data_IF_959910337327
#
_entry.id   IF_959910337327
#
_cell.length_a   1.000
_cell.length_b   1.000
_cell.length_c   1.000
_cell.angle_alpha   90.00
_cell.angle_beta   90.00
_cell.angle_gamma   90.00
#
_symmetry.space_group_name_H-M   'P 1'
#
loop_
_entity.id
_entity.type
_entity.pdbx_description
1 polymer ?
#
# COMPACT_ATOMS: atom_id res chain seq x y z
N UNK A 1 34.42 -19.84 -7.85
CA UNK A 1 33.95 -18.78 -6.82
C UNK A 1 32.56 -18.89 -6.92
N UNK A 2 31.51 -19.47 -5.94
CA UNK A 2 30.01 -19.39 -6.31
C UNK A 2 29.36 -18.36 -5.48
N UNK A 3 28.96 -17.09 -6.26
CA UNK A 3 28.60 -16.30 -5.56
C UNK A 3 27.35 -16.68 -4.58
N UNK A 4 27.26 -16.27 -3.38
CA UNK A 4 26.24 -16.54 -2.48
C UNK A 4 24.95 -16.19 -2.97
N UNK A 5 24.05 -17.22 -2.56
CA UNK A 5 22.33 -16.71 -2.99
C UNK A 5 22.07 -15.74 -2.84
N UNK A 6 22.14 -15.10 -1.46
CA UNK A 6 21.96 -13.98 -0.69
C UNK A 6 22.46 -12.51 -1.40
N UNK A 7 22.99 -12.64 -2.53
CA UNK A 7 23.34 -11.36 -3.41
C UNK A 7 22.97 -11.62 -4.78
N UNK A 8 21.82 -12.85 -5.26
CA UNK A 8 21.21 -12.31 -6.23
C UNK A 8 19.54 -12.11 -5.99
N UNK A 9 18.49 -11.72 -4.83
CA UNK A 9 17.96 -11.51 -4.78
C UNK A 9 17.48 -10.62 -3.60
N UNK A 10 19.01 -9.55 -3.16
CA UNK A 10 17.97 -8.28 -2.49
C UNK A 10 17.02 -7.58 -3.28
N UNK A 11 15.80 -7.91 -2.62
CA UNK A 11 14.80 -6.94 -3.38
C UNK A 11 15.34 -5.57 -2.55
N UNK A 12 14.59 -5.17 -3.55
CA UNK A 12 15.27 -3.24 -2.68
C UNK A 12 14.86 -3.17 -1.80
N UNK A 13 15.78 -3.34 -0.75
CA UNK A 13 15.85 -2.45 0.72
C UNK A 13 14.73 -1.70 0.90
N UNK A 14 13.54 -1.85 1.05
CA UNK A 14 12.51 -0.19 1.39
C UNK A 14 13.35 0.08 2.86
N UNK A 15 13.63 1.85 2.45
CA UNK A 15 13.86 1.88 4.35
C UNK A 15 12.89 2.13 4.62
N UNK A 16 13.66 0.80 5.89
CA UNK A 16 12.47 1.27 7.16
C UNK A 16 12.69 2.20 7.93
N UNK A 17 11.68 2.72 8.11
CA UNK A 17 11.70 2.95 10.05
C UNK A 17 11.45 2.12 10.38
N UNK A 18 12.39 1.41 12.12
CA UNK A 18 12.03 0.43 12.61
C UNK A 18 11.52 0.57 13.74
N UNK A 19 11.20 2.41 13.66
CA UNK A 19 10.44 2.19 15.10
C UNK A 19 8.49 2.47 14.76
N UNK A 20 8.07 2.47 13.80
CA UNK A 20 6.79 1.80 13.29
C UNK A 20 6.40 0.40 13.76
N UNK A 21 5.52 0.36 14.51
CA UNK A 21 4.91 -0.77 14.29
C UNK A 21 3.37 -1.26 13.82
N UNK A 22 3.16 0.08 12.71
CA UNK A 22 2.14 -0.38 11.89
C UNK A 22 2.11 -1.30 10.71
N UNK A 23 3.45 -1.33 9.98
CA UNK A 23 3.72 -1.99 8.52
C UNK A 23 4.87 -2.50 9.08
N UNK A 24 5.02 -3.71 9.53
CA UNK A 24 6.10 -4.68 9.74
C UNK A 24 6.43 -5.61 7.79
N UNK A 25 7.44 -5.24 7.48
CA UNK A 25 8.23 -5.93 6.36
C UNK A 25 8.22 -7.39 6.66
N UNK A 26 6.97 -8.00 6.55
CA UNK A 26 7.47 -8.99 6.60
C UNK A 26 8.29 -9.72 5.41
N UNK A 27 9.03 -10.37 5.97
CA UNK A 27 10.80 -11.32 5.35
C UNK A 27 9.48 -12.21 4.39
N UNK A 28 10.14 -11.96 3.47
CA UNK A 28 9.03 -12.58 2.31
C UNK A 28 9.09 -14.33 2.69
N UNK A 29 8.05 -14.61 2.92
CA UNK A 29 8.62 -16.48 2.95
C UNK A 29 9.58 -17.02 2.42
N UNK A 30 9.77 -16.64 0.84
CA UNK A 30 10.61 -17.66 0.32
C UNK A 30 11.89 -17.00 0.73
N UNK A 31 12.02 -16.03 1.33
CA UNK A 31 13.68 -16.02 1.68
C UNK A 31 14.47 -15.98 2.96
N UNK A 32 13.17 -16.81 3.76
CA UNK A 32 13.67 -17.51 5.12
C UNK A 32 13.83 -18.97 5.13
N UNK A 33 13.57 -19.47 4.17
CA UNK A 33 13.56 -21.29 4.58
C UNK A 33 15.02 -21.90 3.47
N UNK A 34 15.62 -21.06 2.61
CA UNK A 34 16.64 -21.97 2.27
C UNK A 34 18.08 -21.27 2.40
N UNK A 35 17.99 -20.32 3.29
CA UNK A 35 19.32 -19.48 3.37
C UNK A 35 19.99 -20.06 4.26
N UNK A 36 19.88 -21.28 4.83
CA UNK A 36 20.71 -22.56 5.80
C UNK A 36 21.19 -23.62 5.41
N UNK A 37 21.41 -23.94 3.74
CA UNK A 37 21.16 -25.28 3.43
C UNK A 37 22.78 -25.35 2.13
N UNK A 38 23.32 -25.82 3.14
CA UNK A 38 25.01 -26.07 2.18
C UNK A 38 24.07 -27.22 0.94
N UNK A 39 23.70 -26.73 -0.43
CA UNK A 39 23.99 -27.27 -1.37
C UNK A 39 24.57 -26.99 -3.18
N UNK A 40 24.91 -28.20 -3.48
CA UNK A 40 25.55 -27.79 -4.96
C UNK A 40 24.24 -27.74 -5.93
N UNK A 41 25.14 -27.15 -6.52
CA UNK A 41 24.66 -27.17 -7.89
C UNK A 41 23.41 -27.48 -8.27
N UNK A 42 22.50 -28.69 -7.56
CA UNK A 42 21.23 -29.04 -8.72
C UNK A 42 20.28 -28.30 -8.06
N UNK A 43 20.63 -27.57 -6.97
CA UNK A 43 19.30 -26.91 -6.29
C UNK A 43 19.41 -25.90 -6.76
N UNK A 44 19.83 -25.28 -7.67
CA UNK A 44 20.14 -23.63 -8.12
C UNK A 44 19.00 -23.76 -8.92
N UNK A 45 18.38 -24.76 -9.64
CA UNK A 45 17.25 -24.04 -10.83
C UNK A 45 16.03 -24.50 -10.38
N UNK A 46 15.67 -25.50 -9.16
CA UNK A 46 14.72 -26.24 -8.40
C UNK A 46 14.48 -24.76 -7.24
N UNK A 47 15.16 -24.37 -6.56
CA UNK A 47 15.01 -23.21 -5.80
C UNK A 47 14.78 -21.98 -6.54
N UNK A 48 15.22 -21.86 -8.00
CA UNK A 48 14.91 -20.54 -8.85
C UNK A 48 13.15 -20.48 -9.09
N UNK A 49 12.52 -21.85 -9.59
CA UNK A 49 11.45 -22.27 -9.62
C UNK A 49 10.47 -22.10 -8.60
N UNK A 50 11.28 -22.71 -7.14
CA UNK A 50 10.19 -22.89 -5.85
C UNK A 50 10.12 -21.21 -5.66
N UNK A 51 10.70 -20.24 -5.39
CA UNK A 51 11.04 -19.18 -5.31
C UNK A 51 10.02 -18.39 -6.12
N UNK A 52 9.85 -18.50 -7.23
CA UNK A 52 8.99 -17.75 -8.00
C UNK A 52 7.67 -18.64 -8.03
N UNK A 53 7.47 -19.33 -7.32
CA UNK A 53 5.95 -20.09 -7.14
C UNK A 53 5.30 -19.61 -5.89
N UNK A 54 6.30 -19.43 -4.92
CA UNK A 54 6.11 -18.87 -3.64
C UNK A 54 6.03 -17.31 -3.81
N UNK A 55 6.84 -16.50 -4.37
CA UNK A 55 6.53 -15.20 -4.67
C UNK A 55 5.10 -15.04 -5.38
N UNK A 56 4.52 -15.74 -5.99
CA UNK A 56 3.41 -15.89 -7.16
C UNK A 56 2.61 -15.39 -6.44
N UNK A 57 2.36 -16.92 -5.27
CA UNK A 57 1.53 -17.28 -4.27
C UNK A 57 1.41 -15.81 -3.23
N UNK A 58 2.09 -15.48 -2.83
CA UNK A 58 2.22 -14.30 -1.70
C UNK A 58 1.79 -13.24 -2.64
N UNK A 59 2.33 -12.47 -3.67
CA UNK A 59 1.56 -11.38 -4.34
C UNK A 59 -0.05 -11.82 -5.07
N UNK A 60 -0.42 -12.49 -5.19
CA UNK A 60 -1.78 -13.24 -5.31
C UNK A 60 -2.66 -12.98 -3.93
N UNK A 61 -2.27 -13.26 -2.75
CA UNK A 61 -2.63 -13.34 -1.77
C UNK A 61 -2.55 -11.54 -1.24
N UNK A 62 -1.51 -11.17 -1.36
CA UNK A 62 -1.67 -9.79 -1.02
C UNK A 62 -2.33 -8.88 -2.13
N UNK A 63 -2.43 -9.18 -2.99
CA UNK A 63 -3.63 -8.57 -4.34
C UNK A 63 -4.96 -8.93 -3.90
N UNK A 64 -5.01 -9.95 -2.98
CA UNK A 64 -6.90 -10.54 -2.84
C UNK A 64 -6.98 -10.00 -1.53
N UNK A 65 -6.11 -9.38 -0.89
CA UNK A 65 -6.54 -8.77 0.37
C UNK A 65 -6.81 -7.26 0.32
N UNK A 66 -5.72 -6.68 -0.67
CA UNK A 66 -5.92 -5.23 -1.33
C UNK A 66 -7.19 -4.93 -1.81
N UNK A 67 -7.65 -6.34 -2.83
CA UNK A 67 -9.34 -6.10 -3.74
C UNK A 67 -10.19 -6.08 -2.52
N UNK A 68 -10.23 -7.04 -1.45
CA UNK A 68 -11.16 -7.44 -0.29
C UNK A 68 -11.32 -5.96 0.25
N UNK A 69 -10.11 -5.40 0.74
CA UNK A 69 -10.52 -4.08 1.62
C UNK A 69 -10.88 -2.66 0.83
N UNK A 70 -10.04 -2.74 -0.64
CA UNK A 70 -10.92 -1.87 -1.65
C UNK A 70 -12.39 -2.16 -1.44
N UNK A 71 -12.80 -3.22 -1.85
CA UNK A 71 -14.67 -3.51 -1.90
C UNK A 71 -15.18 -3.09 -0.95
N UNK A 72 -15.01 -3.40 0.42
CA UNK A 72 -15.11 -2.86 1.75
C UNK A 72 -15.63 -1.50 1.95
N UNK A 73 -14.30 -0.88 1.87
CA UNK A 73 -14.40 0.28 2.16
C UNK A 73 -15.29 1.16 0.84
N UNK A 74 -15.02 0.26 -0.19
CA UNK A 74 -16.16 1.26 -1.23
C UNK A 74 -17.66 1.22 -0.53
N UNK A 75 -18.30 -0.26 -0.37
CA UNK A 75 -19.39 -0.20 0.29
C UNK A 75 -19.61 0.53 1.78
N UNK A 76 -18.78 0.94 2.31
CA UNK A 76 -18.93 1.30 3.59
C UNK A 76 -19.26 2.93 3.36
N UNK A 77 -18.39 3.14 2.12
CA UNK A 77 -18.07 4.64 2.13
C UNK A 77 -19.82 4.98 1.51
N UNK A 78 -19.94 4.47 0.50
CA UNK A 78 -20.84 4.13 -0.53
C UNK A 78 -22.49 4.56 0.35
N UNK A 79 -22.59 3.84 2.07
CA UNK A 79 -23.18 3.29 2.88
C UNK A 79 -23.55 4.94 3.38
N UNK A 80 -22.18 5.33 3.97
CA UNK A 80 -22.17 6.59 4.80
C UNK A 80 -22.49 7.48 3.83
N UNK A 81 -22.27 7.92 2.60
CA UNK A 81 -22.52 8.92 1.50
C UNK A 81 -24.22 8.79 1.59
N UNK A 82 -24.84 7.82 1.13
CA UNK A 82 -26.63 7.26 0.85
C UNK A 82 -27.09 8.36 2.74
N UNK A 83 -26.87 7.69 3.45
CA UNK A 83 -26.54 8.23 4.90
C UNK A 83 -26.99 9.36 4.93
N UNK A 84 -25.86 10.07 4.44
CA UNK A 84 -25.64 11.82 4.76
C UNK A 84 -26.31 12.32 3.60
N UNK A 85 -26.48 11.64 2.49
CA UNK A 85 -27.79 11.87 1.69
C UNK A 85 -29.13 12.84 2.53
N UNK A 86 -29.75 11.93 3.26
CA UNK A 86 -30.90 12.48 3.93
C UNK A 86 -30.99 13.01 5.29
N UNK A 87 -29.68 13.29 6.25
CA UNK A 87 -29.22 13.88 7.10
C UNK A 87 -28.75 15.42 6.58
N UNK A 88 -28.02 15.27 5.54
CA UNK A 88 -27.67 17.14 4.84
C UNK A 88 -27.28 16.55 3.22
N UNK A 89 -28.38 16.69 2.50
CA UNK A 89 -28.63 16.54 1.22
C UNK A 89 -27.34 17.68 0.52
N UNK A 90 -27.29 18.89 1.52
CA UNK A 90 -26.14 19.90 0.43
C UNK A 90 -24.63 19.62 0.74
N UNK A 91 -24.31 18.87 1.99
CA UNK A 91 -22.95 18.14 2.13
C UNK A 91 -22.65 17.75 1.28
N UNK A 92 -23.76 16.17 0.91
CA UNK A 92 -23.68 15.02 0.02
C UNK A 92 -22.91 15.38 -1.39
N UNK A 93 -23.65 17.01 -1.81
CA UNK A 93 -22.78 17.59 -3.20
C UNK A 93 -21.64 17.92 -3.60
N UNK A 94 -21.06 18.18 -2.00
CA UNK A 94 -19.48 18.70 -2.01
C UNK A 94 -18.60 17.57 -1.96
N UNK A 95 -17.41 17.91 -3.06
CA UNK A 95 -16.63 16.72 -3.68
C UNK A 95 -15.37 17.26 -2.08
N UNK A 96 -15.48 16.14 -1.84
CA UNK A 96 -14.19 15.60 -0.67
C UNK A 96 -13.92 13.63 -0.50
N UNK A 97 -13.11 13.65 -0.37
CA UNK A 97 -12.51 12.31 0.03
C UNK A 97 -11.89 11.95 1.61
N UNK A 98 -11.19 11.36 1.73
CA UNK A 98 -10.32 10.47 2.77
C UNK A 98 -9.17 10.04 2.92
N UNK A 99 -8.36 9.87 3.92
CA UNK A 99 -7.42 9.36 3.31
C UNK A 99 -7.05 8.70 4.77
N UNK A 100 -5.79 7.64 4.97
CA UNK A 100 -5.10 7.42 6.51
C UNK A 100 -4.40 8.29 6.81
N UNK A 101 -4.15 8.39 8.35
CA UNK A 101 -3.46 8.99 8.91
C UNK A 101 -2.43 8.64 9.63
N UNK A 102 -1.12 9.40 10.10
CA UNK A 102 -0.07 8.76 10.82
C UNK A 102 -0.80 7.98 12.24
N UNK A 103 -1.46 8.42 12.75
CA UNK A 103 -2.30 7.77 13.58
C UNK A 103 -3.69 7.07 14.07
N UNK A 104 -3.65 6.67 12.67
CA UNK A 104 -4.48 5.25 12.27
C UNK A 104 -5.86 5.66 12.53
N UNK A 105 -6.09 7.29 12.33
CA UNK A 105 -7.56 7.62 11.93
C UNK A 105 -7.68 8.06 10.31
N UNK A 106 -9.21 8.08 10.09
CA UNK A 106 -9.37 8.61 8.98
C UNK A 106 -9.43 10.06 8.84
N UNK A 107 -8.52 10.69 7.99
CA UNK A 107 -8.60 12.28 7.61
C UNK A 107 -9.69 12.27 6.24
N UNK A 108 -10.54 13.48 6.85
CA UNK A 108 -10.91 13.54 5.33
C UNK A 108 -9.94 14.60 4.40
N UNK A 109 -10.21 14.52 3.10
CA UNK A 109 -9.43 15.42 1.97
C UNK A 109 -10.35 16.21 1.41
N UNK A 110 -10.16 17.39 1.46
CA UNK A 110 -10.38 18.63 0.77
C UNK A 110 -9.94 19.32 -0.52
N UNK A 111 -9.68 18.74 -1.55
CA UNK A 111 -9.04 18.92 -2.60
C UNK A 111 -9.53 20.59 -3.16
N UNK A 112 -10.40 21.08 -3.21
CA UNK A 112 -11.08 21.54 -3.90
C UNK A 112 -11.85 22.71 -2.77
N UNK A 113 -11.60 22.56 -1.54
CA UNK A 113 -11.31 23.55 -0.52
C UNK A 113 -12.76 24.16 -0.58
N UNK A 114 -14.03 23.57 -0.71
CA UNK A 114 -15.09 23.44 -0.43
C UNK A 114 -15.73 23.23 1.36
N UNK A 115 -15.58 22.44 1.72
CA UNK A 115 -15.46 22.31 2.70
C UNK A 115 -15.71 23.71 3.81
N UNK A 116 -16.26 23.96 4.96
CA UNK A 116 -16.70 24.66 5.95
C UNK A 116 -15.66 23.81 7.31
N UNK A 117 -14.67 24.55 7.90
CA UNK A 117 -14.26 23.58 9.20
C UNK A 117 -15.14 22.79 10.49
N UNK A 118 -16.51 23.22 10.23
CA UNK A 118 -17.31 22.62 10.98
C UNK A 118 -17.87 21.61 10.40
N UNK A 119 -18.13 21.73 8.84
CA UNK A 119 -18.43 20.15 7.78
C UNK A 119 -17.23 19.11 7.76
N UNK A 120 -15.68 19.95 7.62
CA UNK A 120 -14.37 19.22 7.76
C UNK A 120 -14.53 18.03 8.76
N UNK A 121 -14.45 18.80 9.99
CA UNK A 121 -14.67 17.83 11.61
C UNK A 121 -16.00 17.09 11.79
N UNK A 122 -16.91 17.65 11.04
CA UNK A 122 -18.21 16.67 11.08
C UNK A 122 -18.02 15.30 10.79
N UNK A 123 -17.63 15.54 9.36
CA UNK A 123 -17.05 14.33 9.04
C UNK A 123 -16.27 13.22 8.85
N UNK A 124 -14.89 13.96 9.59
CA UNK A 124 -14.07 13.35 10.14
C UNK A 124 -14.31 12.24 11.26
N UNK A 125 -15.59 13.20 12.16
CA UNK A 125 -15.95 12.50 13.55
C UNK A 125 -16.97 11.16 12.61
N UNK A 126 -18.18 11.50 12.00
CA UNK A 126 -18.53 10.75 11.80
C UNK A 126 -17.71 9.30 10.49
N UNK A 127 -16.77 9.83 10.18
CA UNK A 127 -16.15 8.29 9.08
C UNK A 127 -15.46 7.74 10.03
N UNK A 128 -14.95 8.51 11.39
CA UNK A 128 -13.68 7.56 12.29
C UNK A 128 -14.98 6.69 13.32
N UNK A 129 -16.01 6.97 13.45
CA UNK A 129 -16.92 6.22 14.26
C UNK A 129 -17.37 4.66 12.84
N UNK A 130 -17.37 4.52 12.14
CA UNK A 130 -17.18 3.54 11.23
C UNK A 130 -16.26 2.98 11.38
N UNK A 131 -16.08 1.79 12.57
CA UNK A 131 -15.25 1.07 12.74
C UNK A 131 -14.83 -0.19 11.16
N UNK A 132 -15.57 -0.56 10.98
CA UNK A 132 -15.81 -1.29 9.41
C UNK A 132 -15.13 -0.73 8.46
N UNK A 133 -15.11 0.53 7.60
CA UNK A 133 -14.24 1.48 7.21
C UNK A 133 -12.96 1.41 7.61
N UNK A 134 -12.71 2.04 8.87
CA UNK A 134 -11.34 2.31 9.69
C UNK A 134 -10.59 0.82 9.24
N UNK A 135 -11.07 0.13 9.51
CA UNK A 135 -10.26 -1.64 9.65
C UNK A 135 -10.08 -2.01 8.07
N UNK A 136 -10.89 -1.65 7.32
CA UNK A 136 -10.82 -1.95 6.12
C UNK A 136 -9.78 -1.48 5.21
N UNK A 137 -9.75 0.45 5.29
CA UNK A 137 -8.82 1.42 5.23
C UNK A 137 -7.20 0.85 5.77
N UNK A 138 -7.11 0.31 7.14
CA UNK A 138 -5.97 0.29 7.65
C UNK A 138 -5.23 -0.81 6.84
N UNK A 139 -6.17 -2.04 6.76
CA UNK A 139 -5.82 -3.23 6.27
C UNK A 139 -5.76 -2.72 4.70
N UNK A 140 -6.13 -2.11 3.85
CA UNK A 140 -5.79 -1.47 2.45
C UNK A 140 -4.34 -1.13 2.55
N UNK A 141 -4.09 -0.50 3.14
CA UNK A 141 -3.41 1.05 3.59
C UNK A 141 -1.43 -0.65 3.56
N UNK A 142 -1.67 -1.22 4.48
CA UNK A 142 -0.71 -2.17 4.65
C UNK A 142 -0.26 -2.58 3.47
N UNK A 143 -1.35 -3.30 2.59
CA UNK A 143 -1.75 -4.22 1.28
C UNK A 143 -0.89 -3.26 0.57
N UNK A 144 -0.79 -1.92 0.29
CA UNK A 144 -0.11 -1.22 -0.67
C UNK A 144 0.78 -1.07 -0.45
N UNK A 145 1.27 -0.79 0.75
CA UNK A 145 2.70 -0.73 1.54
C UNK A 145 3.65 -1.70 0.95
N UNK A 146 3.01 -3.17 1.36
CA UNK A 146 3.58 -4.54 1.05
C UNK A 146 3.53 -4.52 -0.35
N UNK A 147 2.82 -4.41 -1.13
CA UNK A 147 2.73 -4.83 -2.68
C UNK A 147 3.97 -3.96 -3.68
N UNK A 148 3.47 -2.38 -2.84
CA UNK A 148 4.95 -1.21 -3.72
C UNK A 148 6.24 -1.68 -3.19
N UNK A 149 6.50 -2.71 -2.19
CA UNK A 149 7.71 -3.15 -1.59
C UNK A 149 8.31 -4.75 -2.62
N UNK A 150 7.12 -5.54 -2.54
CA UNK A 150 7.31 -6.85 -3.22
C UNK A 150 7.32 -7.08 -4.23
N UNK A 151 5.94 -5.86 -5.24
CA UNK A 151 5.59 -6.06 -6.57
C UNK A 151 5.98 -4.86 -7.81
N UNK A 152 7.66 -5.15 -7.47
CA UNK A 152 8.12 -4.33 -8.48
C UNK A 152 7.58 -3.96 -9.85
N UNK A 153 6.79 -4.90 -10.50
CA UNK A 153 6.81 -5.00 -12.05
C UNK A 153 5.63 -4.48 -12.35
N UNK A 154 4.57 -3.97 -11.05
CA UNK A 154 3.61 -3.30 -11.23
C UNK A 154 3.67 -1.83 -10.62
N UNK A 155 3.84 -1.80 -9.73
CA UNK A 155 4.61 -0.64 -8.43
C UNK A 155 5.65 0.44 -9.33
N UNK A 156 6.50 -0.03 -9.89
CA UNK A 156 7.89 0.19 -9.78
C UNK A 156 9.01 0.32 -9.04
N UNK A 157 9.85 0.79 -9.20
CA UNK A 157 11.34 0.57 -8.21
C UNK A 157 11.73 1.86 -7.09
N UNK A 158 10.60 2.87 -7.43
CA UNK A 158 11.66 4.28 -7.68
C UNK A 158 10.54 5.14 -6.51
N UNK A 159 9.91 4.44 -5.61
CA UNK A 159 9.08 5.12 -4.76
C UNK A 159 8.87 4.73 -3.61
N UNK A 160 9.26 5.18 -2.61
CA UNK A 160 8.44 4.88 -0.94
C UNK A 160 7.10 5.14 -0.33
N UNK A 161 6.98 4.34 0.27
CA UNK A 161 5.45 4.84 0.98
C UNK A 161 5.45 4.15 2.67
N UNK A 162 5.35 5.31 3.38
CA UNK A 162 5.18 4.63 4.62
C UNK A 162 3.67 5.61 5.00
N UNK A 163 3.71 4.99 6.56
CA UNK A 163 2.01 5.46 7.29
C UNK A 163 2.49 7.23 7.68
N UNK A 164 3.31 7.75 7.63
CA UNK A 164 3.35 9.11 8.11
C UNK A 164 3.25 9.89 6.94
N UNK A 165 3.56 9.49 5.88
CA UNK A 165 3.67 10.34 4.21
C UNK A 165 2.31 9.57 3.67
N UNK A 166 1.51 9.23 4.18
CA UNK A 166 0.47 7.83 3.43
C UNK A 166 -0.76 8.92 2.46
N UNK A 167 -0.94 10.27 4.33
CA UNK A 167 -2.39 10.97 3.91
C UNK A 167 -1.81 12.35 2.95
N UNK A 168 -0.86 12.18 2.41
CA UNK A 168 0.00 13.13 1.30
C UNK A 168 -0.28 12.30 0.06
N UNK A 169 -0.22 10.77 -0.11
CA UNK A 169 0.30 10.24 -1.11
C UNK A 169 -1.27 9.69 -1.53
N UNK A 170 -1.97 9.29 -0.88
CA UNK A 170 -3.08 8.48 -1.14
C UNK A 170 -4.71 9.49 -1.10
N UNK A 171 -5.64 9.18 -1.56
CA UNK A 171 -6.90 10.30 -1.54
C UNK A 171 -7.64 9.11 -2.08
N UNK A 172 -8.60 7.97 -1.36
CA UNK A 172 -9.44 7.25 -1.59
C UNK A 172 -10.95 7.90 -2.48
N UNK A 173 -11.32 9.50 -2.09
CA UNK A 173 -11.92 9.96 -2.86
C UNK A 173 -11.86 10.38 -4.38
N UNK A 174 -10.35 10.61 -4.44
CA UNK A 174 -10.32 10.32 -6.03
C UNK A 174 -10.84 9.06 -6.63
N UNK A 175 -10.45 8.24 -6.28
CA UNK A 175 -10.05 6.67 -6.39
C UNK A 175 -11.63 6.46 -6.57
N UNK A 176 -12.64 6.71 -5.62
CA UNK A 176 -13.94 6.21 -5.83
C UNK A 176 -14.79 7.40 -6.24
N UNK A 177 -14.35 8.55 -7.13
CA UNK A 177 -15.14 9.21 -7.69
C UNK A 177 -15.67 9.21 -8.83
N UNK A 178 -15.34 7.61 -9.87
CA UNK A 178 -16.06 7.43 -10.56
C UNK A 178 -17.30 6.36 -10.51
N UNK A 179 -17.44 6.17 -8.81
CA UNK A 179 -18.13 4.68 -8.47
C UNK A 179 -17.85 3.74 -9.20
N UNK A 180 -17.13 3.44 -9.62
CA UNK A 180 -16.16 1.71 -10.04
C UNK A 180 -15.15 1.56 -9.39
N UNK A 181 -15.21 0.27 -9.12
CA UNK A 181 -13.80 -0.37 -8.52
C UNK A 181 -13.15 -0.85 -9.51
N UNK A 182 -13.42 -0.93 -10.34
CA UNK A 182 -12.69 -1.50 -12.22
C UNK A 182 -11.09 -1.01 -12.30
N UNK A 183 -10.49 0.59 -11.74
CA UNK A 183 -9.56 0.84 -11.95
C UNK A 183 -8.77 1.28 -10.87
N UNK A 184 -9.47 0.67 -9.31
CA UNK A 184 -8.65 1.01 -8.09
C UNK A 184 -7.25 0.88 -8.22
N UNK A 185 -6.42 -0.23 -8.53
CA UNK A 185 -4.93 -0.33 -8.52
C UNK A 185 -4.24 0.29 -8.92
N UNK A 186 -4.98 0.67 -10.82
CA UNK A 186 -4.23 1.65 -11.13
C UNK A 186 -4.68 3.35 -10.88
N UNK A 187 -5.47 3.32 -9.98
CA UNK A 187 -5.56 4.85 -9.67
C UNK A 187 -4.51 4.94 -8.31
N UNK A 188 -4.64 3.86 -7.52
CA UNK A 188 -3.50 4.39 -6.71
C UNK A 188 -2.58 4.20 -6.85
N UNK A 189 -1.81 3.29 -8.10
CA UNK A 189 -0.67 3.65 -8.54
C UNK A 189 -0.13 4.94 -9.19
N UNK A 190 -0.98 5.17 -9.76
CA UNK A 190 -0.88 6.69 -10.58
C UNK A 190 -0.53 7.79 -9.39
N UNK A 191 -0.91 8.00 -7.77
CA UNK A 191 -0.88 8.47 -7.03
C UNK A 191 0.50 8.65 -6.29
N UNK A 192 0.45 7.21 -6.11
CA UNK A 192 1.82 7.03 -5.65
C UNK A 192 2.90 7.38 -6.58
N UNK A 193 2.90 7.29 -7.90
CA UNK A 193 3.81 7.65 -8.99
C UNK A 193 4.24 9.05 -8.76
N UNK A 194 3.06 10.35 -8.86
CA UNK A 194 2.87 11.59 -8.88
C UNK A 194 3.25 12.20 -7.18
N UNK A 195 3.28 11.57 -6.31
CA UNK A 195 2.99 12.13 -5.13
C UNK A 195 3.95 11.46 -4.15
N UNK A 196 4.38 10.19 -4.46
CA UNK A 196 5.51 9.61 -3.36
C UNK A 196 6.87 9.96 -3.39
N UNK A 197 7.42 10.36 -2.29
CA UNK A 197 8.97 10.21 -2.04
C UNK A 197 9.24 9.73 -3.19
N UNK A 198 10.39 9.28 -3.98
CA UNK A 198 11.43 8.86 -4.29
C UNK A 198 12.31 7.88 -3.21
N UNK A 199 12.43 6.53 -4.13
CA UNK A 199 13.64 6.16 -2.46
C UNK A 199 15.08 6.81 -2.81
N UNK A 200 15.65 6.89 -1.91
CA UNK A 200 16.93 7.31 -1.66
C UNK A 200 17.91 6.19 -2.44
N UNK A 201 18.64 7.08 -3.75
CA UNK A 201 19.69 6.08 -4.09
C UNK A 201 20.88 5.78 -3.01
N UNK A 202 21.04 5.18 -2.22
CA UNK A 202 22.69 4.61 -1.47
C UNK A 202 23.34 4.60 -2.70
N UNK A 203 24.36 5.91 -2.83
CA UNK A 203 25.42 5.60 -4.10
C UNK A 203 26.51 5.05 -2.81
N UNK A 204 26.69 3.39 -3.25
CA UNK A 204 27.82 3.20 -2.50
C UNK A 204 28.25 1.65 -2.16
N UNK A 205 27.41 0.89 -3.02
CA UNK A 205 27.91 -0.75 -2.72
C UNK A 205 27.96 -1.07 -4.59
N UNK A 206 29.31 -0.46 -4.74
CA UNK A 206 30.23 -0.67 -5.59
C UNK A 206 30.25 -2.50 -5.57
N UNK A 207 29.68 -2.98 -6.40
CA UNK A 207 30.30 -5.15 -6.04
C UNK A 207 31.47 -4.89 -7.02
N UNK A 208 32.52 -4.89 -6.42
CA UNK A 208 33.53 -4.99 -7.45
C UNK A 208 33.57 -6.62 -7.96
N UNK A 209 32.83 -7.12 -9.15
CA UNK A 209 33.27 -7.97 -9.79
C UNK A 209 34.32 -8.40 -10.48
N UNK A 210 35.42 -8.73 -9.71
CA UNK A 210 36.70 -9.26 -10.21
C UNK A 210 36.25 -10.67 -10.95
N UNK A 211 36.33 -10.25 -12.12
CA UNK A 211 35.95 -11.71 -13.24
C UNK A 211 37.71 -12.63 -12.79
#
# INVERSE_FOLDING_TARGET
MSIPPENLMLPLKAVRDPNKEFYHYEKAPWLTEHAQGDMDNYLTKISSEFFEVSRQEFLKEQIGRFQESACRMFDDFHDFKQQLSYLNPELTKKHYGFTLGFDEHIKVTDPDGVLTPAEHTYLTEELNKRQPLKDALVNNAKSIMTLLDHYPEKFGTEHTLNLEGFSKVIDYGQVFSRNTIGNFMDTIIYQIERNAPKREVVEGVQVDVHV
#
